data_IF_256583192503
#
_entry.id   IF_256583192503
#
_cell.length_a   1.000
_cell.length_b   1.000
_cell.length_c   1.000
_cell.angle_alpha   90.00
_cell.angle_beta   90.00
_cell.angle_gamma   90.00
#
_symmetry.space_group_name_H-M   'P 1'
#
loop_
_entity.id
_entity.type
_entity.pdbx_description
1 polymer ?
#
# COMPACT_ATOMS: atom_id res chain seq x y z
N UNK A 1 -12.44 16.28 21.51
CA UNK A 1 -11.72 16.00 20.31
C UNK A 1 -12.07 16.80 18.66
N UNK A 2 -11.86 17.07 18.47
CA UNK A 2 -12.68 17.86 16.85
C UNK A 2 -12.81 16.84 15.79
N UNK A 3 -14.21 16.84 15.51
CA UNK A 3 -14.26 16.24 14.40
C UNK A 3 -14.45 16.69 13.08
N UNK A 4 -13.94 16.25 12.18
CA UNK A 4 -14.04 16.79 10.50
C UNK A 4 -15.02 15.79 9.83
N UNK A 5 -16.03 16.81 9.36
CA UNK A 5 -16.87 15.95 8.78
C UNK A 5 -16.98 15.98 6.81
N UNK A 6 -16.48 14.89 6.47
CA UNK A 6 -16.28 14.99 4.45
C UNK A 6 -17.84 14.38 4.26
N UNK A 7 -18.24 15.06 3.58
CA UNK A 7 -19.54 15.04 2.78
C UNK A 7 -19.34 14.66 1.03
N UNK A 8 -19.70 13.36 0.33
CA UNK A 8 -19.76 13.28 -1.00
C UNK A 8 -20.68 12.32 -1.71
N UNK A 9 -20.93 12.84 -2.49
CA UNK A 9 -22.19 11.91 -3.14
C UNK A 9 -23.54 11.27 -1.96
N UNK A 10 -23.78 11.89 -1.06
CA UNK A 10 -25.08 11.42 -0.06
C UNK A 10 -24.11 11.04 0.95
N UNK A 11 -23.23 10.24 0.70
CA UNK A 11 -21.74 9.27 1.65
C UNK A 11 -21.24 10.83 2.65
N UNK A 12 -21.50 10.45 4.19
CA UNK A 12 -20.76 11.19 5.21
C UNK A 12 -19.65 10.14 5.75
N UNK A 13 -18.77 10.69 6.15
CA UNK A 13 -17.60 10.20 7.13
C UNK A 13 -17.28 11.11 8.08
N UNK A 14 -17.10 10.65 8.94
CA UNK A 14 -16.18 11.57 10.33
C UNK A 14 -14.64 11.43 10.42
N UNK A 15 -13.80 11.89 10.79
CA UNK A 15 -12.73 11.61 10.80
C UNK A 15 -12.52 12.31 12.46
N UNK A 16 -11.60 12.01 13.29
CA UNK A 16 -11.26 12.15 14.42
C UNK A 16 -9.46 12.41 14.09
N UNK A 17 -9.06 13.71 13.93
CA UNK A 17 -7.57 14.05 14.03
C UNK A 17 -6.67 13.70 15.75
N UNK A 18 -7.05 14.04 16.32
CA UNK A 18 -6.66 13.76 17.47
C UNK A 18 -6.28 12.08 18.21
N UNK A 19 -7.28 11.33 17.50
CA UNK A 19 -7.31 10.10 17.52
C UNK A 19 -6.30 9.24 16.43
N UNK A 20 -6.22 10.29 15.21
CA UNK A 20 -5.22 9.66 14.28
C UNK A 20 -3.56 10.34 14.71
N UNK A 21 -3.25 10.91 15.59
CA UNK A 21 -2.21 11.86 15.87
C UNK A 21 -1.54 10.62 17.11
N UNK A 22 -2.82 10.45 18.11
CA UNK A 22 -2.38 9.55 19.04
C UNK A 22 -1.89 7.75 18.42
N UNK A 23 -2.92 7.24 17.71
CA UNK A 23 -2.74 5.75 17.35
C UNK A 23 -1.17 6.12 16.01
N UNK A 24 -1.10 6.81 15.50
CA UNK A 24 -0.36 6.90 14.70
C UNK A 24 1.24 7.31 15.22
N UNK A 25 1.23 8.20 16.43
CA UNK A 25 2.56 8.18 17.02
C UNK A 25 3.07 6.95 17.78
N UNK A 26 1.69 6.21 18.72
CA UNK A 26 2.35 4.94 19.09
C UNK A 26 2.89 3.64 18.08
N UNK A 27 2.28 4.10 16.99
CA UNK A 27 3.27 3.31 15.61
C UNK A 27 4.18 3.84 15.07
N UNK A 28 4.42 5.24 15.40
CA UNK A 28 5.68 5.57 14.76
C UNK A 28 7.07 5.29 15.84
N UNK A 29 6.85 5.51 16.78
CA UNK A 29 7.61 5.72 18.31
C UNK A 29 7.64 3.69 18.40
N UNK A 30 6.75 3.35 18.34
CA UNK A 30 7.25 1.76 18.53
C UNK A 30 8.19 1.46 17.35
N UNK A 31 8.08 1.80 16.34
CA UNK A 31 8.91 1.58 14.80
C UNK A 31 9.96 1.60 15.07
N UNK A 32 10.16 3.23 15.30
CA UNK A 32 11.58 3.75 15.37
C UNK A 32 12.35 3.38 16.29
N UNK A 33 12.16 2.93 17.41
CA UNK A 33 12.61 1.72 18.94
C UNK A 33 12.75 0.68 18.28
N UNK A 34 12.21 0.17 17.40
CA UNK A 34 11.66 -1.05 16.99
C UNK A 34 11.28 -2.11 18.09
N UNK A 35 10.39 -1.90 19.27
CA UNK A 35 9.62 -2.42 20.01
C UNK A 35 8.31 -3.76 19.44
N UNK A 36 7.98 -3.98 20.17
CA UNK A 36 7.05 -5.01 20.16
C UNK A 36 7.10 -5.20 18.89
N UNK A 37 5.89 -5.74 18.06
CA UNK A 37 5.97 -6.45 16.83
C UNK A 37 7.19 -5.98 15.82
N UNK A 38 7.82 -4.82 16.24
CA UNK A 38 9.17 -4.23 15.04
C UNK A 38 10.52 -5.03 15.62
N UNK A 39 10.60 -5.42 17.12
CA UNK A 39 11.45 -5.89 17.53
C UNK A 39 11.78 -7.23 16.75
N UNK A 40 11.40 -7.95 15.36
CA UNK A 40 11.18 -9.08 15.02
C UNK A 40 11.02 -8.83 13.75
N UNK A 41 11.15 -7.26 13.22
CA UNK A 41 11.18 -6.86 11.58
C UNK A 41 12.36 -5.84 11.23
N UNK A 42 12.87 -6.40 10.24
CA UNK A 42 13.77 -5.39 9.49
C UNK A 42 13.08 -4.56 8.30
N UNK A 43 14.07 -3.71 8.14
CA UNK A 43 13.15 -3.19 6.49
C UNK A 43 13.62 -3.56 5.44
N UNK A 44 15.12 -4.68 5.31
CA UNK A 44 15.13 -5.14 4.58
C UNK A 44 14.21 -6.67 4.26
N UNK A 45 13.15 -6.61 5.02
CA UNK A 45 12.17 -7.94 4.71
C UNK A 45 10.98 -7.30 4.47
N UNK A 46 11.17 -6.07 3.81
CA UNK A 46 10.23 -5.69 2.65
C UNK A 46 10.01 -6.17 1.22
N UNK A 47 9.31 -6.57 0.72
CA UNK A 47 9.20 -7.93 -0.30
C UNK A 47 9.99 -7.09 -1.45
N UNK A 48 9.65 -5.51 -1.65
CA UNK A 48 10.54 -5.05 -2.87
C UNK A 48 11.96 -5.00 -2.49
N UNK A 49 12.55 -5.12 -1.45
CA UNK A 49 14.08 -5.09 -1.20
C UNK A 49 14.52 -6.56 -1.51
N UNK A 50 14.20 -7.25 -0.80
CA UNK A 50 14.27 -8.59 -0.31
C UNK A 50 14.46 -9.53 -1.55
N UNK A 51 13.37 -9.01 -3.01
CA UNK A 51 13.32 -9.57 -4.22
C UNK A 51 13.66 -9.03 -4.95
N UNK A 52 14.44 -7.80 -4.90
CA UNK A 52 15.49 -7.10 -6.02
C UNK A 52 16.42 -8.27 -6.18
N UNK A 53 16.54 -8.18 -8.14
CA UNK A 53 17.29 -9.10 -8.73
C UNK A 53 18.95 -8.63 -8.22
N UNK A 54 19.64 -9.51 -7.97
CA UNK A 54 21.01 -9.34 -7.79
C UNK A 54 21.90 -8.50 -8.72
N UNK A 55 21.58 -8.79 -10.21
CA UNK A 55 21.87 -8.22 -11.01
C UNK A 55 21.62 -6.09 -11.24
N UNK A 56 20.62 -6.05 -10.46
CA UNK A 56 20.29 -4.61 -10.55
C UNK A 56 20.77 -3.62 -9.53
N UNK A 57 21.68 -2.69 -9.81
CA UNK A 57 22.43 -1.81 -9.34
C UNK A 57 20.80 -0.72 -8.40
N UNK A 58 20.78 -1.40 -6.97
CA UNK A 58 20.17 -0.46 -5.99
C UNK A 58 19.85 1.07 -6.63
N UNK A 59 18.85 1.76 -6.62
CA UNK A 59 19.09 3.28 -6.72
C UNK A 59 19.31 3.44 -8.51
N UNK A 60 19.58 2.50 -9.90
CA UNK A 60 19.86 2.50 -10.42
C UNK A 60 18.36 2.81 -11.73
N UNK A 61 18.58 3.27 -12.82
CA UNK A 61 17.67 3.28 -13.69
C UNK A 61 16.86 2.00 -13.74
N UNK A 62 17.87 0.92 -13.95
CA UNK A 62 17.16 -0.29 -14.06
C UNK A 62 16.22 -0.91 -13.21
N UNK A 63 16.47 -0.44 -11.52
CA UNK A 63 16.33 -0.77 -10.43
C UNK A 63 14.66 0.09 -10.40
N UNK A 64 14.53 1.76 -11.00
CA UNK A 64 13.26 2.60 -10.62
C UNK A 64 12.16 1.80 -12.03
N UNK A 65 13.40 1.12 -13.12
CA UNK A 65 11.70 0.26 -14.31
C UNK A 65 11.05 -0.81 -13.36
N UNK A 66 12.04 -1.66 -12.63
CA UNK A 66 11.34 -2.99 -12.36
C UNK A 66 10.69 -1.94 -10.85
N UNK A 67 10.80 -1.41 -10.79
CA UNK A 67 9.92 -0.77 -9.23
C UNK A 67 8.74 -0.53 -9.62
N UNK A 68 8.90 0.31 -11.15
CA UNK A 68 7.66 0.81 -11.62
C UNK A 68 6.59 -0.24 -11.89
N UNK A 69 6.92 -1.24 -12.57
CA UNK A 69 6.57 -2.89 -13.17
C UNK A 69 6.14 -2.87 -12.15
N UNK A 70 6.52 -3.48 -11.02
CA UNK A 70 6.26 -4.11 -9.94
C UNK A 70 4.83 -3.57 -9.51
N UNK A 71 4.72 -2.55 -8.90
CA UNK A 71 4.11 -1.81 -8.29
C UNK A 71 2.72 -1.80 -9.07
N UNK A 72 3.00 -1.84 -10.89
CA UNK A 72 1.97 -2.13 -11.88
C UNK A 72 1.15 -2.77 -11.46
N UNK A 73 1.37 -4.43 -10.99
CA UNK A 73 0.69 -5.30 -10.60
C UNK A 73 0.59 -6.14 -9.28
N UNK A 74 1.35 -5.08 -8.03
CA UNK A 74 0.81 -5.08 -6.76
C UNK A 74 -0.89 -5.21 -6.69
N UNK A 75 -1.79 -6.16 -6.78
CA UNK A 75 -3.31 -6.05 -7.12
C UNK A 75 -3.47 -7.45 -6.75
N UNK A 76 -4.63 -7.48 -5.46
CA UNK A 76 -5.44 -8.87 -5.02
C UNK A 76 -3.84 -9.87 -4.86
N UNK A 77 -2.90 -9.87 -4.67
CA UNK A 77 -2.07 -11.10 -4.17
C UNK A 77 -1.17 -10.06 -2.80
N UNK A 78 -0.68 -11.04 -2.47
CA UNK A 78 0.40 -10.74 -1.29
C UNK A 78 1.46 -10.20 -2.23
N UNK A 79 2.35 -8.77 -1.67
CA UNK A 79 3.27 -8.25 -1.88
C UNK A 79 4.47 -9.06 -1.63
N UNK A 80 4.15 -10.37 -1.33
CA UNK A 80 5.75 -10.90 -1.33
C UNK A 80 5.63 -11.93 -2.75
N UNK A 81 4.52 -12.64 -2.57
CA UNK A 81 4.00 -13.14 -4.39
C UNK A 81 4.39 -12.60 -5.61
N UNK A 82 3.96 -11.05 -5.62
CA UNK A 82 4.61 -10.15 -6.52
C UNK A 82 5.71 -9.73 -6.99
N UNK A 83 6.59 -9.35 -5.62
CA UNK A 83 7.77 -8.94 -5.77
C UNK A 83 8.99 -10.13 -6.58
N UNK A 84 8.72 -11.53 -5.61
CA UNK A 84 9.34 -13.07 -6.22
C UNK A 84 8.65 -13.36 -7.74
N UNK A 85 7.63 -13.31 -8.04
CA UNK A 85 7.48 -13.11 -9.35
C UNK A 85 8.23 -12.23 -10.34
N UNK A 86 7.75 -10.73 -9.66
CA UNK A 86 8.78 -9.85 -10.60
C UNK A 86 10.10 -10.60 -10.73
N UNK A 87 10.87 -10.72 -9.96
CA UNK A 87 12.53 -11.19 -9.36
C UNK A 87 12.71 -12.21 -11.05
N UNK A 88 11.59 -13.64 -10.97
CA UNK A 88 11.62 -14.38 -11.83
C UNK A 88 11.71 -14.02 -13.33
N UNK A 89 10.41 -12.75 -13.31
CA UNK A 89 10.46 -11.87 -14.91
C UNK A 89 11.69 -11.21 -15.32
N UNK A 90 12.61 -10.80 -14.33
CA UNK A 90 13.53 -10.10 -14.69
C UNK A 90 14.53 -10.98 -15.31
N UNK A 91 14.89 -11.94 -14.26
CA UNK A 91 16.05 -12.92 -14.47
C UNK A 91 15.62 -13.44 -16.03
N UNK A 92 14.40 -14.30 -16.13
CA UNK A 92 14.01 -15.05 -16.91
C UNK A 92 13.55 -14.14 -18.54
N UNK A 93 13.05 -13.14 -18.57
CA UNK A 93 12.36 -12.11 -19.91
C UNK A 93 13.06 -10.85 -19.39
N UNK A 94 14.32 -10.06 -19.59
CA UNK A 94 14.29 -8.90 -18.76
C UNK A 94 14.13 -8.10 -19.84
N UNK A 95 13.44 -8.07 -20.78
CA UNK A 95 13.06 -7.26 -21.95
C UNK A 95 11.56 -6.87 -21.75
N UNK A 96 10.79 -7.15 -20.66
CA UNK A 96 9.72 -6.54 -20.33
C UNK A 96 10.08 -5.52 -19.46
N UNK A 97 11.01 -4.81 -19.41
CA UNK A 97 11.49 -4.17 -18.40
C UNK A 97 12.24 -2.68 -19.27
N UNK A 98 12.80 -3.08 -20.33
CA UNK A 98 13.17 -2.35 -21.72
C UNK A 98 12.43 -1.96 -22.53
N UNK A 99 13.01 -1.08 -23.34
CA UNK A 99 12.47 0.08 -24.35
C UNK A 99 11.34 -1.63 -25.42
N UNK A 100 12.21 -2.16 -25.66
CA UNK A 100 12.10 -3.49 -26.93
C UNK A 100 10.26 -4.20 -26.28
N UNK A 101 9.93 -4.04 -25.19
CA UNK A 101 8.66 -4.84 -24.81
C UNK A 101 7.62 -3.98 -25.75
N UNK A 102 7.84 -2.92 -25.99
CA UNK A 102 6.88 -1.87 -26.89
C UNK A 102 6.53 -2.89 -28.17
N UNK A 103 7.51 -3.45 -28.84
CA UNK A 103 7.48 -4.62 -29.96
C UNK A 103 6.74 -6.00 -29.88
N UNK A 104 6.52 -5.99 -28.20
CA UNK A 104 5.53 -7.46 -28.07
C UNK A 104 4.08 -7.26 -27.88
N UNK A 105 3.23 -8.43 -28.67
CA UNK A 105 1.69 -8.22 -28.03
C UNK A 105 1.53 -8.43 -27.04
N UNK A 106 -0.15 -8.19 -26.50
CA UNK A 106 -0.50 -8.44 -25.37
C UNK A 106 -0.69 -9.84 -24.79
N UNK A 107 -0.87 -10.47 -25.74
CA UNK A 107 -0.84 -11.93 -25.81
C UNK A 107 0.16 -12.69 -25.80
N UNK A 108 1.58 -12.02 -25.83
CA UNK A 108 2.80 -12.75 -25.87
C UNK A 108 3.18 -12.08 -23.96
N UNK A 109 3.05 -11.18 -24.02
CA UNK A 109 2.99 -10.73 -22.75
C UNK A 109 2.63 -11.65 -21.59
N UNK A 110 0.85 -11.46 -21.57
CA UNK A 110 0.01 -12.51 -21.28
C UNK A 110 0.30 -13.95 -20.68
N UNK A 111 1.08 -14.55 -21.97
CA UNK A 111 1.76 -15.40 -21.36
C UNK A 111 2.57 -15.69 -20.78
N UNK A 112 3.61 -14.70 -20.70
CA UNK A 112 4.90 -15.31 -19.80
C UNK A 112 4.44 -14.65 -18.59
N UNK A 113 3.21 -13.73 -17.99
CA UNK A 113 2.82 -13.38 -16.84
C UNK A 113 2.07 -14.64 -16.47
N UNK A 114 1.19 -15.73 -17.15
CA UNK A 114 1.15 -16.73 -16.73
C UNK A 114 1.80 -17.56 -16.39
N UNK A 115 2.67 -17.81 -17.26
CA UNK A 115 3.99 -18.53 -16.82
C UNK A 115 4.70 -18.29 -15.18
N UNK A 116 4.96 -17.10 -15.18
CA UNK A 116 5.37 -16.73 -14.12
C UNK A 116 4.70 -16.15 -12.87
N UNK A 117 3.31 -16.69 -13.07
CA UNK A 117 2.29 -16.71 -12.18
C UNK A 117 1.94 -15.61 -11.42
N UNK A 118 1.81 -14.36 -12.02
CA UNK A 118 1.36 -12.70 -12.00
C UNK A 118 -0.14 -12.68 -12.16
N UNK A 119 -0.39 -11.71 -11.00
CA UNK A 119 -1.90 -12.12 -10.77
C UNK A 119 -2.86 -11.26 -11.87
N UNK A 120 -3.77 -11.45 -12.22
CA UNK A 120 -4.59 -10.87 -13.28
C UNK A 120 -3.85 -10.84 -14.57
N UNK A 121 -3.75 -11.45 -15.14
CA UNK A 121 -2.34 -11.53 -16.23
C UNK A 121 -3.25 -11.09 -17.61
N UNK A 122 -4.50 -10.80 -17.93
CA UNK A 122 -4.80 -10.09 -19.07
C UNK A 122 -4.89 -8.85 -18.67
N UNK A 123 -5.49 -8.14 -17.78
CA UNK A 123 -5.08 -7.13 -16.89
C UNK A 123 -3.75 -5.79 -17.17
N UNK A 124 -3.45 -7.19 -16.07
CA UNK A 124 -1.52 -7.05 -16.33
C UNK A 124 -0.99 -6.49 -17.23
N UNK A 125 -0.92 -7.44 -18.69
CA UNK A 125 -0.40 -6.97 -19.81
C UNK A 125 -0.85 -6.00 -20.53
N UNK A 126 -2.38 -5.90 -20.47
CA UNK A 126 -2.79 -4.64 -21.39
C UNK A 126 -2.46 -2.78 -20.42
N UNK A 127 -2.01 -3.43 -19.32
CA UNK A 127 -1.40 -2.08 -18.57
C UNK A 127 -0.10 -2.07 -18.77
N UNK A 128 0.19 -3.02 -18.83
CA UNK A 128 1.96 -3.41 -18.95
C UNK A 128 2.62 -2.73 -20.06
N UNK A 129 1.76 -2.56 -21.66
CA UNK A 129 2.07 -2.20 -22.67
C UNK A 129 1.78 -0.68 -22.58
N UNK A 130 0.50 -0.29 -22.36
CA UNK A 130 0.33 1.02 -22.14
C UNK A 130 1.25 1.99 -21.47
N UNK A 131 1.21 0.92 -20.32
CA UNK A 131 2.64 2.12 -19.20
C UNK A 131 3.68 2.00 -20.02
N UNK A 132 4.41 0.77 -20.39
CA UNK A 132 5.25 0.93 -21.27
C UNK A 132 5.58 2.49 -22.09
N UNK A 133 4.48 2.34 -22.99
CA UNK A 133 3.99 3.40 -24.44
C UNK A 133 4.29 4.94 -23.76
N UNK A 134 4.13 4.84 -22.28
CA UNK A 134 3.80 6.13 -21.50
C UNK A 134 5.40 6.50 -20.97
N UNK A 135 6.45 5.70 -20.29
CA UNK A 135 7.22 5.31 -19.96
C UNK A 135 8.33 5.60 -20.97
N UNK A 136 8.60 4.86 -21.83
CA UNK A 136 9.71 4.61 -23.06
C UNK A 136 9.38 6.28 -24.18
N UNK A 137 7.90 6.39 -24.06
CA UNK A 137 7.58 7.28 -25.61
C UNK A 137 7.68 8.75 -25.13
N UNK A 138 6.74 9.25 -23.73
CA UNK A 138 6.59 10.43 -23.11
C UNK A 138 7.79 10.40 -21.91
N UNK A 139 8.15 9.35 -21.13
CA UNK A 139 9.46 10.10 -19.69
C UNK A 139 10.53 9.58 -20.08
N UNK A 140 10.94 9.10 -21.38
CA UNK A 140 12.22 9.07 -21.90
C UNK A 140 13.14 7.48 -21.38
N UNK A 141 12.18 6.70 -20.68
CA UNK A 141 12.38 5.33 -19.61
C UNK A 141 12.97 5.87 -18.23
N UNK A 142 12.47 6.95 -18.05
CA UNK A 142 12.23 7.77 -16.38
C UNK A 142 11.34 7.86 -15.61
N UNK A 143 10.73 6.76 -14.90
CA UNK A 143 9.34 6.82 -14.40
C UNK A 143 9.35 8.31 -13.08
N UNK A 144 10.54 8.87 -12.64
CA UNK A 144 10.06 10.07 -12.33
C UNK A 144 9.70 10.58 -12.29
N UNK A 145 9.68 11.36 -13.90
CA UNK A 145 8.92 12.35 -14.61
C UNK A 145 7.77 12.13 -14.44
N UNK A 146 6.91 11.34 -13.77
CA UNK A 146 5.49 11.27 -13.04
C UNK A 146 5.21 12.07 -11.86
N UNK A 147 6.65 12.15 -11.51
CA UNK A 147 6.24 13.12 -10.05
C UNK A 147 6.29 14.98 -10.28
N UNK A 148 6.94 15.56 -11.51
CA UNK A 148 7.52 16.55 -11.46
C UNK A 148 6.62 17.62 -11.31
N UNK A 149 5.21 17.10 -11.26
CA UNK A 149 4.23 18.46 -10.57
C UNK A 149 4.35 18.56 -9.39
N UNK A 150 5.04 17.90 -8.65
CA UNK A 150 4.96 17.81 -7.14
C UNK A 150 4.09 17.07 -6.04
N UNK A 151 3.24 16.50 -6.69
CA UNK A 151 2.01 16.11 -6.39
C UNK A 151 1.32 14.97 -6.23
N UNK A 152 0.95 14.10 -5.44
CA UNK A 152 0.28 12.69 -5.94
C UNK A 152 -1.40 13.24 -6.78
N UNK A 153 -1.64 14.68 -6.53
CA UNK A 153 -2.49 14.77 -7.08
C UNK A 153 -2.67 15.66 -8.27
N UNK A 154 -1.53 16.25 -8.64
CA UNK A 154 -1.17 16.35 -10.34
C UNK A 154 -0.27 15.37 -10.95
N UNK A 155 0.31 14.26 -10.42
CA UNK A 155 0.61 13.09 -11.08
C UNK A 155 -0.96 12.76 -11.58
N UNK A 156 -1.71 12.32 -10.89
CA UNK A 156 -3.15 11.72 -11.39
C UNK A 156 -3.84 12.42 -12.18
N UNK A 157 -3.82 14.32 -12.14
CA UNK A 157 -4.23 14.86 -13.33
C UNK A 157 -3.30 14.48 -14.73
N UNK A 158 -2.00 14.53 -14.58
CA UNK A 158 -1.31 14.16 -15.56
C UNK A 158 -1.48 12.95 -16.49
N UNK A 159 -2.17 11.88 -15.96
CA UNK A 159 -2.60 10.93 -16.28
C UNK A 159 -3.69 10.78 -17.92
N UNK A 160 -4.38 12.53 -17.84
CA UNK A 160 -5.28 12.18 -18.68
C UNK A 160 -4.29 12.58 -20.15
N UNK A 161 -3.26 13.03 -20.61
CA UNK A 161 -2.05 13.33 -20.85
C UNK A 161 -1.23 12.31 -21.00
N UNK A 162 -0.54 11.40 -20.01
CA UNK A 162 0.57 10.63 -20.09
C UNK A 162 -0.37 9.37 -19.52
N UNK A 163 -1.12 8.43 -20.20
CA UNK A 163 -2.05 6.98 -19.93
C UNK A 163 -1.03 6.48 -18.85
N UNK A 164 -1.59 6.30 -17.74
CA UNK A 164 -0.66 5.05 -16.64
C UNK A 164 -1.94 4.22 -16.22
N UNK A 165 -2.33 3.25 -16.74
CA UNK A 165 -3.61 2.90 -16.25
C UNK A 165 -3.31 1.30 -15.50
N UNK A 166 -3.93 1.48 -13.89
CA UNK A 166 -3.71 0.70 -13.20
C UNK A 166 -2.85 1.61 -12.42
N UNK A 167 -2.47 2.81 -12.01
CA UNK A 167 -1.99 3.78 -11.44
C UNK A 167 -3.54 4.59 -10.76
N UNK A 168 -3.55 4.19 -9.75
CA UNK A 168 -4.18 5.08 -8.74
C UNK A 168 -3.25 5.81 -7.80
N UNK A 169 -3.91 6.92 -7.00
CA UNK A 169 -2.86 7.29 -5.94
C UNK A 169 -2.55 6.52 -5.13
N UNK A 170 -2.84 5.47 -4.64
CA UNK A 170 -2.46 4.07 -3.78
C UNK A 170 -0.79 3.94 -4.27
N UNK A 171 -0.70 3.78 -5.95
CA UNK A 171 0.52 3.06 -5.92
C UNK A 171 1.39 3.91 -6.61
N UNK A 172 1.08 5.43 -6.89
CA UNK A 172 1.52 6.46 -7.21
C UNK A 172 2.64 6.76 -5.81
N UNK A 173 1.43 6.89 -4.53
CA UNK A 173 2.46 7.16 -3.65
C UNK A 173 3.05 6.16 -3.08
N UNK A 174 2.61 4.81 -3.43
CA UNK A 174 3.88 3.53 -2.99
C UNK A 174 5.31 3.53 -3.44
N UNK A 175 4.97 3.82 -5.10
CA UNK A 175 6.38 4.32 -5.96
C UNK A 175 7.09 5.14 -5.99
N UNK A 176 6.36 6.69 -5.08
CA UNK A 176 6.88 7.70 -4.68
C UNK A 176 7.89 7.40 -3.17
N UNK A 177 7.29 6.46 -2.49
CA UNK A 177 8.42 6.32 -0.99
C UNK A 177 9.02 5.05 -1.52
N UNK A 178 9.38 4.09 -2.40
CA UNK A 178 9.82 3.83 -2.83
C UNK A 178 11.16 4.05 -3.88
N UNK A 179 11.19 4.90 -4.51
CA UNK A 179 11.54 6.25 -5.21
C UNK A 179 12.86 6.88 -4.01
N UNK A 180 12.01 7.65 -2.84
CA UNK A 180 12.83 7.73 -1.81
C UNK A 180 13.67 6.91 -0.83
N UNK A 181 13.20 5.63 -0.75
CA UNK A 181 13.72 4.75 0.13
C UNK A 181 15.00 4.16 -0.58
N UNK A 182 15.04 4.25 -1.77
CA UNK A 182 16.30 4.36 -2.75
C UNK A 182 17.02 5.43 -3.00
N UNK A 183 16.81 6.53 -2.40
CA UNK A 183 17.57 7.75 -2.58
C UNK A 183 17.31 8.32 -3.78
N UNK A 184 16.56 7.92 -4.92
CA UNK A 184 16.54 8.66 -6.16
C UNK A 184 15.85 10.07 -6.02
N UNK A 185 14.68 10.16 -5.11
CA UNK A 185 13.80 11.22 -5.04
C UNK A 185 13.90 11.84 -3.65
N UNK A 186 14.98 13.07 -3.71
CA UNK A 186 15.22 13.47 -2.16
C UNK A 186 13.85 13.75 -1.65
N UNK A 187 12.68 14.45 -2.47
CA UNK A 187 11.59 14.72 -1.56
C UNK A 187 10.39 14.40 -1.65
N UNK A 188 9.80 13.83 -0.97
CA UNK A 188 8.34 13.33 -1.22
C UNK A 188 7.46 14.08 -2.22
N UNK A 189 6.29 14.09 -2.72
CA UNK A 189 5.60 14.31 -3.55
C UNK A 189 4.38 15.02 -2.45
N UNK A 190 3.92 15.72 -2.11
CA UNK A 190 2.67 16.63 -1.61
C UNK A 190 1.63 15.28 -1.52
N UNK A 191 1.20 14.99 -0.29
CA UNK A 191 -0.01 14.14 -0.17
C UNK A 191 0.52 12.83 -0.71
N UNK A 192 1.81 12.58 -0.28
CA UNK A 192 1.92 11.18 -0.22
C UNK A 192 2.21 10.00 0.67
N UNK A 193 0.80 9.51 0.67
CA UNK A 193 0.89 8.37 1.72
C UNK A 193 0.27 7.34 0.81
N UNK A 194 0.77 6.25 1.08
CA UNK A 194 0.06 4.61 0.31
C UNK A 194 -1.03 4.13 1.04
N UNK A 195 -2.71 5.06 1.03
CA UNK A 195 -3.61 3.96 1.64
C UNK A 195 -4.05 2.72 1.22
N UNK A 196 -3.52 1.60 1.47
CA UNK A 196 -4.38 0.12 1.25
C UNK A 196 -5.26 -0.39 2.19
N UNK A 197 -5.60 -1.40 1.94
CA UNK A 197 -7.25 -2.11 2.73
C UNK A 197 -6.52 -2.06 4.28
N UNK A 198 -5.37 -2.36 4.76
CA UNK A 198 -4.28 -2.12 5.77
C UNK A 198 -4.93 -1.28 6.35
N UNK A 199 -4.43 -0.35 6.11
CA UNK A 199 -4.00 1.49 6.37
C UNK A 199 -5.54 1.38 6.89
N UNK A 200 -6.40 1.16 6.03
CA UNK A 200 -8.31 1.87 6.11
C UNK A 200 -8.55 0.82 7.40
N UNK A 201 -8.72 -0.36 7.01
CA UNK A 201 -8.59 -1.39 8.28
C UNK A 201 -8.71 -0.99 9.34
N UNK A 202 -6.90 -0.31 10.20
CA UNK A 202 -6.30 0.01 11.16
C UNK A 202 -7.11 1.27 11.33
N UNK A 203 -7.50 2.29 10.70
CA UNK A 203 -8.15 3.49 10.73
C UNK A 203 -9.36 3.16 11.33
N UNK A 204 -10.36 2.27 10.56
CA UNK A 204 -11.17 1.91 11.11
C UNK A 204 -11.63 1.17 12.52
N UNK A 205 -11.06 0.77 12.35
CA UNK A 205 -10.49 -0.32 13.85
C UNK A 205 -10.48 0.59 15.00
N UNK A 206 -9.59 1.46 15.28
CA UNK A 206 -9.19 2.32 15.77
C UNK A 206 -9.98 3.61 15.75
N UNK A 207 -11.00 3.92 15.26
CA UNK A 207 -11.57 4.91 15.17
C UNK A 207 -11.26 6.60 15.25
N UNK A 208 -10.08 6.37 14.07
CA UNK A 208 -9.70 7.15 13.04
C UNK A 208 -10.96 7.75 12.56
N UNK A 209 -11.90 6.66 11.68
CA UNK A 209 -13.09 7.01 11.24
C UNK A 209 -14.16 6.44 11.57
N UNK A 210 -15.32 7.38 10.94
CA UNK A 210 -16.33 6.76 11.74
C UNK A 210 -17.48 7.28 10.48
N UNK A 211 -18.23 6.20 10.15
CA UNK A 211 -19.11 6.45 9.24
C UNK A 211 -20.43 5.91 9.51
N UNK A 212 -21.48 6.58 9.33
CA UNK A 212 -23.22 5.86 9.27
C UNK A 212 -23.43 4.70 8.38
N UNK A 213 -23.11 4.76 7.00
CA UNK A 213 -23.26 4.44 5.79
C UNK A 213 -22.54 3.42 5.40
N UNK A 214 -22.20 3.45 4.58
CA UNK A 214 -21.53 2.74 3.20
C UNK A 214 -20.27 3.50 2.77
N UNK A 215 -19.10 2.83 3.01
CA UNK A 215 -18.41 4.18 2.37
C UNK A 215 -17.09 3.62 0.79
N UNK A 216 -17.72 4.55 0.11
CA UNK A 216 -16.29 4.33 -1.35
C UNK A 216 -15.26 4.23 -0.82
N UNK A 217 -14.34 3.00 -1.09
CA UNK A 217 -12.67 3.26 -1.14
C UNK A 217 -12.10 4.10 -1.33
N UNK A 218 -12.47 4.87 -2.83
CA UNK A 218 -11.76 5.95 -3.13
C UNK A 218 -11.61 7.04 -2.45
N UNK A 219 -13.13 7.90 -2.05
CA UNK A 219 -13.66 8.60 -0.77
C UNK A 219 -12.90 8.20 0.58
N UNK A 220 -12.45 6.89 0.98
CA UNK A 220 -12.13 6.86 2.20
C UNK A 220 -10.04 7.43 2.11
N UNK A 221 -9.95 6.42 0.94
CA UNK A 221 -8.42 7.02 0.85
C UNK A 221 -7.98 8.17 0.07
N UNK A 222 -8.73 8.94 -0.26
CA UNK A 222 -8.53 10.64 -0.49
C UNK A 222 -8.08 10.56 1.31
N UNK A 223 -9.94 10.69 1.90
CA UNK A 223 -9.27 11.40 3.22
C UNK A 223 -8.54 10.65 3.94
N UNK A 224 -8.39 9.89 4.06
CA UNK A 224 -6.81 9.26 4.68
C UNK A 224 -5.34 9.54 4.02
N UNK A 225 -5.31 10.00 3.22
CA UNK A 225 -3.76 10.18 2.60
C UNK A 225 -4.32 11.15 3.42
N UNK A 226 -4.64 12.51 3.09
CA UNK A 226 -4.77 13.93 3.21
C UNK A 226 -3.81 14.06 4.81
N UNK A 227 -5.28 13.24 5.35
CA UNK A 227 -4.84 13.22 7.00
C UNK A 227 -3.69 12.82 7.20
N UNK A 228 -3.54 11.92 7.18
CA UNK A 228 -1.98 11.15 7.49
C UNK A 228 -0.50 11.93 6.95
N UNK A 229 -0.86 12.29 5.77
CA UNK A 229 0.29 13.06 5.72
C UNK A 229 0.10 14.41 6.22
N UNK A 230 -0.89 15.11 6.26
CA UNK A 230 -0.62 16.44 7.36
C UNK A 230 0.10 16.14 8.37
N UNK A 231 -0.63 15.31 9.01
CA UNK A 231 -0.45 14.89 10.98
C UNK A 231 1.36 14.61 10.68
N UNK A 232 1.52 13.70 9.91
CA UNK A 232 3.45 13.31 9.54
C UNK A 232 3.96 14.90 9.26
N UNK A 233 3.20 15.64 8.83
CA UNK A 233 4.25 17.08 8.30
C UNK A 233 4.16 18.12 9.85
N UNK A 234 3.20 17.67 10.76
CA UNK A 234 2.73 18.91 11.54
C UNK A 234 3.78 18.03 12.71
N UNK A 235 4.15 16.82 13.10
CA UNK A 235 5.05 16.28 13.93
C UNK A 235 6.14 16.24 13.46
N UNK A 236 6.51 15.84 12.00
CA UNK A 236 7.83 15.88 11.35
C UNK A 236 8.05 14.51 11.39
N UNK A 237 7.13 14.09 11.00
CA UNK A 237 7.61 12.76 11.18
C UNK A 237 7.91 11.56 9.51
N UNK A 238 8.91 11.11 9.76
CA UNK A 238 9.47 10.14 8.14
C UNK A 238 8.19 9.77 7.58
N UNK A 239 7.26 10.07 6.60
CA UNK A 239 6.28 9.47 5.91
C UNK A 239 6.52 8.26 5.31
N UNK A 240 8.02 7.92 4.99
CA UNK A 240 8.58 6.50 4.64
C UNK A 240 8.40 4.82 6.02
N UNK A 241 8.96 5.59 7.33
CA UNK A 241 8.96 5.15 8.38
C UNK A 241 7.77 4.77 8.95
N UNK A 242 6.66 5.99 8.69
CA UNK A 242 5.41 5.55 9.00
C UNK A 242 4.76 4.56 8.33
N UNK A 243 4.59 4.45 7.03
CA UNK A 243 4.36 3.73 6.47
C UNK A 243 4.38 2.55 6.23
N UNK A 244 5.89 2.36 6.63
CA UNK A 244 6.49 0.82 7.14
C UNK A 244 5.60 0.46 8.38
N UNK A 245 5.72 0.74 9.15
CA UNK A 245 5.23 0.78 10.62
C UNK A 245 3.31 0.30 10.41
N UNK A 246 2.76 1.01 9.39
CA UNK A 246 1.53 0.74 9.16
C UNK A 246 0.93 -0.55 8.65
N UNK A 247 1.79 -0.61 7.48
CA UNK A 247 2.48 -1.84 6.64
C UNK A 247 2.65 -3.08 7.25
N UNK A 248 3.77 -3.29 8.37
CA UNK A 248 4.18 -4.36 8.51
C UNK A 248 3.00 -4.58 9.79
N UNK A 249 2.40 -3.82 10.58
CA UNK A 249 1.21 -3.86 11.43
C UNK A 249 0.16 -4.23 10.89
N UNK A 250 -0.07 -4.13 9.38
CA UNK A 250 -1.32 -4.33 8.95
C UNK A 250 -1.12 -5.89 8.10
N UNK A 251 -0.35 -6.24 7.58
CA UNK A 251 0.56 -7.29 7.15
C UNK A 251 0.52 -8.43 8.31
N UNK A 252 1.00 -8.84 9.03
CA UNK A 252 2.07 -9.23 10.17
C UNK A 252 1.39 -9.47 10.85
N UNK A 253 0.76 -8.34 11.51
CA UNK A 253 -0.40 -9.16 12.92
C UNK A 253 -1.66 -8.98 12.73
N UNK A 254 -2.51 -7.47 11.99
CA UNK A 254 -3.98 -7.38 12.04
C UNK A 254 -4.54 -8.02 11.20
N UNK A 255 -3.63 -9.20 10.17
CA UNK A 255 -4.46 -9.80 9.03
C UNK A 255 -5.02 -11.28 9.77
N UNK A 256 -4.64 -11.74 11.07
CA UNK A 256 -4.98 -12.56 11.69
C UNK A 256 -5.56 -12.20 13.53
N UNK A 257 -5.44 -11.04 13.66
CA UNK A 257 -5.86 -10.35 15.30
C UNK A 257 -7.44 -10.54 15.22
N UNK A 258 -7.57 -11.43 16.71
CA UNK A 258 -9.22 -11.52 17.09
C UNK A 258 -8.63 -10.32 18.44
N UNK A 259 -7.92 -9.47 18.91
CA UNK A 259 -7.68 -8.94 19.84
C UNK A 259 -7.46 -10.41 21.31
N UNK A 260 -6.70 -11.18 20.91
CA UNK A 260 -6.13 -12.73 21.59
C UNK A 260 -4.62 -11.64 22.62
N UNK A 261 -4.48 -12.31 23.56
CA UNK A 261 -3.39 -12.23 24.46
C UNK A 261 -2.10 -12.59 23.51
N UNK A 262 -1.61 -13.00 22.64
CA UNK A 262 -0.64 -12.98 21.99
C UNK A 262 -0.74 -11.37 21.41
N UNK A 263 -1.37 -10.73 21.08
CA UNK A 263 -1.89 -9.48 19.93
C UNK A 263 -1.70 -8.51 21.21
N UNK A 264 -1.73 -8.74 22.40
CA UNK A 264 -1.32 -7.57 23.56
C UNK A 264 -0.11 -7.57 23.95
N UNK A 265 0.58 -8.55 23.67
CA UNK A 265 2.19 -8.55 23.69
C UNK A 265 3.17 -7.64 22.68
N UNK A 266 2.17 -7.81 21.65
CA UNK A 266 3.57 -7.66 19.87
C UNK A 266 2.67 -6.30 19.70
N UNK A 267 1.11 -5.82 19.55
CA UNK A 267 0.55 -4.76 18.97
C UNK A 267 0.74 -3.46 19.99
N UNK A 268 1.74 -2.31 19.07
CA UNK A 268 1.49 -1.40 19.98
C UNK A 268 0.47 -0.16 19.82
N UNK A 269 -0.59 -0.61 19.27
CA UNK A 269 -2.25 0.11 19.33
C UNK A 269 -3.43 -0.98 19.59
N UNK A 270 -2.68 -1.57 20.89
CA UNK A 270 -3.70 -2.91 21.56
C UNK A 270 -5.14 -1.89 21.89
N UNK A 271 -4.47 -1.16 22.94
CA UNK A 271 -5.62 -0.39 23.86
C UNK A 271 -6.47 0.71 22.86
N UNK A 272 -5.87 1.07 21.33
CA UNK A 272 -6.69 2.12 21.07
C UNK A 272 -7.61 1.85 19.74
N UNK A 273 -7.28 0.14 19.73
CA UNK A 273 -7.78 -0.89 19.11
C UNK A 273 -9.25 -1.30 19.04
N UNK A 274 -10.24 -1.35 18.67
CA UNK A 274 -11.56 -2.15 19.18
C UNK A 274 -11.32 -3.69 18.73
N UNK A 275 -10.09 -3.86 17.55
CA UNK A 275 -9.81 -5.68 17.01
C UNK A 275 -10.50 -5.15 15.62
N UNK A 276 -9.68 -6.68 14.90
CA UNK A 276 -9.04 -6.41 13.86
C UNK A 276 -10.60 -6.74 12.99
N UNK A 277 -10.81 -5.89 12.25
CA UNK A 277 -11.91 -5.73 11.31
C UNK A 277 -11.57 -6.69 9.43
N UNK A 278 -12.05 -8.21 9.73
CA UNK A 278 -11.93 -8.57 8.49
C UNK A 278 -12.66 -8.18 7.06
N UNK A 279 -11.24 -7.83 6.07
CA UNK A 279 -11.81 -7.35 4.51
C UNK A 279 -12.98 -8.26 4.20
N UNK A 280 -12.29 -9.81 4.09
CA UNK A 280 -13.60 -10.41 3.50
C UNK A 280 -15.05 -9.79 4.13
N UNK A 281 -15.80 -9.84 5.32
CA UNK A 281 -16.55 -9.55 5.60
C UNK A 281 -17.47 -8.14 5.73
N UNK A 282 -16.46 -7.14 5.56
CA UNK A 282 -17.10 -5.66 5.71
C UNK A 282 -16.51 -4.70 4.17
N UNK A 283 -15.44 -5.50 3.79
CA UNK A 283 -15.50 -4.82 2.33
C UNK A 283 -15.82 -5.31 1.20
N UNK A 284 -16.75 -5.28 0.21
CA UNK A 284 -17.16 -5.67 -1.34
C UNK A 284 -17.75 -4.83 -2.11
N UNK A 285 -16.65 -5.40 -3.64
CA UNK A 285 -17.43 -4.27 -4.47
C UNK A 285 -16.94 -2.72 -4.51
N UNK A 286 -15.65 -2.56 -3.83
CA UNK A 286 -15.07 -1.25 -3.17
C UNK A 286 -15.90 -0.74 -2.75
N UNK A 287 -16.76 -0.99 -1.51
CA UNK A 287 -17.39 -0.39 -0.16
C UNK A 287 -17.30 -1.23 0.56
N UNK A 288 -17.16 -0.31 1.67
CA UNK A 288 -16.77 -0.71 3.07
C UNK A 288 -18.12 -0.36 3.51
N UNK A 289 -18.36 -1.48 4.42
CA UNK A 289 -19.95 -1.70 5.39
C UNK A 289 -19.59 -1.28 6.68
N UNK A 290 -19.62 0.06 6.88
CA UNK A 290 -19.39 0.51 7.85
C UNK A 290 -20.28 0.94 9.22
N UNK A 291 -20.60 -0.20 9.81
CA UNK A 291 -21.98 0.28 10.70
C UNK A 291 -21.03 -0.19 11.90
N UNK A 292 -21.21 0.62 12.53
CA UNK A 292 -20.92 1.21 14.05
C UNK A 292 -21.15 -0.12 15.31
N UNK A 293 -22.41 -0.29 14.91
CA UNK A 293 -22.95 -1.74 15.85
C UNK A 293 -22.77 -2.58 15.49
N UNK A 294 -22.29 -3.35 14.11
CA UNK A 294 -21.80 -4.34 13.50
C UNK A 294 -20.63 -4.40 13.87
N UNK A 295 -19.53 -3.39 13.70
CA UNK A 295 -18.26 -3.45 14.20
C UNK A 295 -18.10 -3.61 15.44
N UNK A 296 -18.70 -3.39 16.68
CA UNK A 296 -18.87 -3.74 17.76
C UNK A 296 -19.27 -5.18 18.18
N UNK A 297 -20.42 -5.74 17.47
CA UNK A 297 -20.48 -7.22 17.67
C UNK A 297 -19.86 -8.35 16.73
N UNK A 298 -18.81 -8.05 15.69
CA UNK A 298 -17.86 -8.54 15.14
C UNK A 298 -16.77 -8.93 16.01
N UNK A 299 -16.66 -8.57 16.92
CA UNK A 299 -15.29 -8.38 18.00
C UNK A 299 -15.52 -9.06 18.66
N UNK A 300 -16.65 -10.13 19.21
CA UNK A 300 -16.70 -10.78 20.19
C UNK A 300 -16.93 -12.25 19.61
N UNK A 301 -17.19 -12.32 18.30
CA UNK A 301 -17.83 -13.90 17.72
C UNK A 301 -17.30 -14.36 17.06
N UNK A 302 -16.19 -14.05 16.36
CA UNK A 302 -16.28 -14.32 14.60
C UNK A 302 -15.16 -14.75 14.30
N UNK A 303 -13.83 -14.95 15.10
CA UNK A 303 -12.46 -14.82 14.83
C UNK A 303 -11.94 -16.27 15.00
N UNK A 304 -12.40 -17.56 14.28
CA UNK A 304 -11.27 -18.46 14.03
C UNK A 304 -10.16 -17.96 13.29
N UNK A 305 -8.58 -17.84 13.94
CA UNK A 305 -7.66 -18.20 13.08
C UNK A 305 -7.81 -18.97 12.08
N UNK A 306 -7.13 -18.69 10.38
CA UNK A 306 -6.97 -20.17 9.61
C UNK A 306 -5.74 -21.05 10.53
N UNK A 307 -5.87 -22.06 10.17
CA UNK A 307 -5.32 -23.29 11.20
C UNK A 307 -3.92 -23.03 10.78
N UNK A 308 -3.22 -22.30 10.34
CA UNK A 308 -2.04 -22.54 9.38
C UNK A 308 -1.31 -21.43 8.87
N UNK A 309 -1.26 -20.12 9.59
CA UNK A 309 -0.54 -18.76 9.77
C UNK A 309 0.25 -19.07 10.80
N UNK A 310 1.60 -19.28 10.00
CA UNK A 310 3.17 -19.38 10.65
C UNK A 310 3.05 -18.01 11.68
N UNK A 311 2.93 -18.04 13.28
CA UNK A 311 3.17 -17.13 14.16
C UNK A 311 4.24 -17.35 14.46
N UNK A 312 4.99 -16.46 13.64
CA UNK A 312 6.41 -16.51 13.95
C UNK A 312 6.99 -18.04 14.85
N UNK A 313 7.50 -18.72 14.06
CA UNK A 313 8.28 -19.89 14.39
C UNK A 313 9.75 -19.58 14.20
N UNK A 314 10.40 -18.73 14.81
CA UNK A 314 11.67 -18.33 14.77
C UNK A 314 12.18 -18.63 16.36
N UNK A 315 12.96 -19.41 16.87
CA UNK A 315 14.19 -20.42 17.41
C UNK A 315 15.23 -19.47 17.29
#
# INVERSE_FOLDING_TARGET
MKMIVHSRGGVTIETYPEQARIVLRYLYEAYMEERLLYAHVVRSDAPQTRHLPESIVRGGEEHLRWLFFAALTDRRDSSENVYAAHKRLYIRHPILYFREVMIATEEQIKKILVAEQVSMPGTSARNWLACADTLYGKFEGDPLRMYESGSIRGALLAKKEFPLPGYGAKLLSLLALFFHEVGVLEKLPENTFPIDLHVQRIALATGIIKGKDNVRNDMLEGVLRELFSRIAQEEGWDVLELAHALWFLGNRLCTGCNKSSKALHFCPIYEQCLGAIPTRSYFKKGLWEINAERLRKGGENQFRLPKNTPLFCGS
#
